data_IF_601534871852
#
_entry.id   IF_601534871852
#
_cell.length_a   1.000
_cell.length_b   1.000
_cell.length_c   1.000
_cell.angle_alpha   90.00
_cell.angle_beta   90.00
_cell.angle_gamma   90.00
#
_symmetry.space_group_name_H-M   'P 1'
#
loop_
_entity.id
_entity.type
_entity.pdbx_description
1 polymer ?
#
# COMPACT_ATOMS: atom_id res chain seq x y z
N UNK A 1 8.88 24.95 -17.43
CA UNK A 1 7.66 25.79 -16.67
C UNK A 1 6.79 25.20 -16.24
N UNK A 2 6.90 24.71 -14.49
CA UNK A 2 5.48 24.02 -14.23
C UNK A 2 4.29 25.17 -14.47
N UNK A 3 3.41 24.79 -14.92
CA UNK A 3 2.32 25.90 -15.02
C UNK A 3 1.59 25.34 -13.75
N UNK A 4 1.62 26.18 -12.05
CA UNK A 4 0.79 26.52 -11.45
C UNK A 4 -0.51 26.36 -11.66
N UNK A 5 -1.17 25.42 -11.68
CA UNK A 5 -2.41 24.80 -12.05
C UNK A 5 -3.36 25.17 -10.94
N UNK A 6 -4.18 26.22 -10.78
CA UNK A 6 -4.56 26.98 -10.00
C UNK A 6 -6.38 26.28 -9.91
N UNK A 7 -6.68 25.10 -10.06
CA UNK A 7 -7.81 24.29 -10.05
C UNK A 7 -7.96 23.12 -9.71
N UNK A 8 -7.45 22.80 -8.36
CA UNK A 8 -7.45 21.80 -7.43
C UNK A 8 -8.55 22.29 -6.48
N UNK A 9 -9.34 21.98 -6.19
CA UNK A 9 -10.56 22.18 -5.31
C UNK A 9 -10.24 21.73 -3.93
N UNK A 10 -9.58 22.39 -3.22
CA UNK A 10 -9.13 22.09 -1.94
C UNK A 10 -10.30 21.41 -1.25
N UNK A 11 -11.13 21.31 -0.99
CA UNK A 11 -12.05 20.46 -0.23
C UNK A 11 -11.88 19.02 -0.67
N UNK A 12 -12.09 18.67 -1.86
CA UNK A 12 -12.02 16.79 -1.90
C UNK A 12 -10.88 16.39 -1.30
N UNK A 13 -9.50 16.88 -1.81
CA UNK A 13 -8.03 16.31 -1.39
C UNK A 13 -8.33 16.45 0.53
N UNK A 14 -8.73 18.06 0.52
CA UNK A 14 -8.87 17.77 2.64
C UNK A 14 -10.00 16.51 2.74
N UNK A 15 -10.63 16.16 2.22
CA UNK A 15 -11.93 15.32 2.84
C UNK A 15 -11.17 13.92 2.71
N UNK A 16 -10.46 13.83 1.42
CA UNK A 16 -9.29 12.09 1.44
C UNK A 16 -8.55 12.20 2.87
N UNK A 17 -7.36 13.52 3.16
CA UNK A 17 -6.74 13.39 3.84
C UNK A 17 -7.47 13.67 5.14
N UNK A 18 -8.76 14.12 5.27
CA UNK A 18 -9.47 14.34 6.65
C UNK A 18 -10.02 12.59 6.96
N UNK A 19 -10.05 11.76 6.06
CA UNK A 19 -10.24 10.34 6.46
C UNK A 19 -9.19 9.50 6.58
N UNK A 20 -8.22 10.13 6.01
CA UNK A 20 -6.69 9.05 6.33
C UNK A 20 -5.75 9.57 7.40
N UNK A 21 -6.39 10.36 8.34
CA UNK A 21 -5.72 11.87 9.12
C UNK A 21 -5.52 10.21 10.29
N UNK A 22 -3.74 10.10 10.11
CA UNK A 22 -2.89 9.23 10.81
C UNK A 22 -1.46 9.95 10.76
N UNK A 23 -1.05 11.33 11.72
CA UNK A 23 0.09 11.82 11.79
C UNK A 23 1.77 11.61 11.13
N UNK A 24 1.97 10.06 11.24
CA UNK A 24 2.74 10.16 10.50
C UNK A 24 3.10 9.08 9.24
N UNK A 25 1.84 9.24 8.46
CA UNK A 25 1.83 8.79 6.97
C UNK A 25 1.43 10.05 6.01
N UNK A 26 0.92 11.44 6.94
CA UNK A 26 0.55 12.51 6.25
C UNK A 26 1.80 13.15 5.20
N UNK A 27 2.47 12.40 4.77
CA UNK A 27 3.31 13.08 3.85
C UNK A 27 3.19 12.54 2.59
N UNK A 28 3.39 10.92 2.22
CA UNK A 28 3.60 10.27 0.92
C UNK A 28 2.17 9.88 0.83
N UNK A 29 1.30 9.87 1.72
CA UNK A 29 -0.44 9.71 1.02
C UNK A 29 -0.76 11.08 0.23
N UNK A 30 -0.50 12.42 0.56
CA UNK A 30 -1.22 12.66 0.14
C UNK A 30 0.25 13.54 -1.45
N UNK A 31 0.80 13.11 -1.30
CA UNK A 31 1.78 12.74 -2.92
C UNK A 31 1.51 11.79 -3.91
N UNK A 32 0.70 11.13 -3.48
CA UNK A 32 -0.38 9.75 -4.13
C UNK A 32 -1.26 10.67 -4.81
N UNK A 33 -1.73 11.23 -3.60
CA UNK A 33 -3.20 11.96 -3.69
C UNK A 33 -3.51 13.08 -4.78
N UNK A 34 -2.12 13.41 -4.54
CA UNK A 34 -1.67 14.81 -5.68
C UNK A 34 -1.73 14.26 -6.79
N UNK A 35 -1.09 13.51 -6.77
CA UNK A 35 -0.71 13.00 -8.94
C UNK A 35 -1.81 12.31 -8.91
N UNK A 36 -2.63 11.65 -7.93
CA UNK A 36 -4.09 10.89 -9.00
C UNK A 36 -4.45 12.39 -9.74
N UNK A 37 -4.80 13.39 -8.89
CA UNK A 37 -5.45 14.47 -8.99
C UNK A 37 -5.05 15.10 -10.04
N UNK A 38 -3.55 15.32 -10.48
CA UNK A 38 -2.94 16.01 -11.06
C UNK A 38 -3.13 15.69 -12.39
N UNK A 39 -3.82 14.38 -12.68
CA UNK A 39 -3.51 13.12 -13.95
C UNK A 39 -2.20 12.46 -14.18
N UNK A 40 -0.92 13.00 -12.68
CA UNK A 40 0.21 12.33 -12.99
C UNK A 40 -0.09 10.48 -12.04
N UNK A 41 -0.80 9.41 -13.26
CA UNK A 41 -0.87 8.15 -12.55
C UNK A 41 0.07 7.37 -12.80
N UNK A 42 1.20 7.51 -13.43
CA UNK A 42 2.87 6.91 -13.21
C UNK A 42 3.21 6.89 -12.29
N UNK A 43 3.45 8.06 -11.80
CA UNK A 43 3.97 8.61 -10.20
C UNK A 43 2.95 8.14 -9.12
N UNK A 44 1.66 8.12 -9.34
CA UNK A 44 0.80 7.38 -8.55
C UNK A 44 0.91 6.32 -8.26
N UNK A 45 0.82 5.57 -9.58
CA UNK A 45 0.79 3.84 -9.52
C UNK A 45 2.11 3.63 -9.01
N UNK A 46 3.24 4.01 -9.50
CA UNK A 46 4.61 3.88 -8.72
C UNK A 46 4.97 3.78 -7.15
N UNK A 47 3.51 4.61 -6.13
CA UNK A 47 3.91 4.89 -5.11
C UNK A 47 2.68 3.99 -3.90
N UNK A 48 2.10 3.21 -5.15
CA UNK A 48 0.93 2.86 -4.57
C UNK A 48 1.46 1.34 -3.74
N UNK A 49 2.24 0.59 -4.60
CA UNK A 49 2.79 -1.16 -4.16
C UNK A 49 3.91 -0.94 -3.25
N UNK A 50 4.81 0.22 -3.10
CA UNK A 50 5.75 0.60 -1.71
C UNK A 50 4.97 0.57 -0.40
N UNK A 51 3.86 1.37 -0.82
CA UNK A 51 3.02 1.72 0.28
C UNK A 51 2.43 0.63 0.92
N UNK A 52 1.88 0.21 0.38
CA UNK A 52 0.94 -1.29 0.86
C UNK A 52 1.89 -2.37 1.56
N UNK A 53 3.29 -2.30 0.62
CA UNK A 53 4.26 -3.34 1.31
C UNK A 53 4.63 -2.55 2.79
N UNK A 54 4.84 -1.35 2.46
CA UNK A 54 5.21 -0.69 3.84
C UNK A 54 4.37 -1.00 4.68
N UNK A 55 2.84 -0.70 4.95
CA UNK A 55 1.98 -0.81 5.73
C UNK A 55 1.67 -2.24 6.03
N UNK A 56 1.97 -3.57 5.39
CA UNK A 56 2.01 -4.94 5.66
C UNK A 56 3.40 -4.88 7.13
N UNK A 57 4.51 -4.26 6.52
CA UNK A 57 5.74 -4.56 7.35
C UNK A 57 5.22 -4.06 8.86
N UNK A 58 4.85 -2.81 8.54
CA UNK A 58 4.60 -2.03 9.92
C UNK A 58 3.29 -2.78 10.85
N UNK A 59 2.57 -3.37 10.26
CA UNK A 59 1.85 -4.35 11.12
C UNK A 59 2.93 -5.11 11.96
N UNK A 60 3.67 -6.32 11.34
CA UNK A 60 4.10 -6.78 11.58
C UNK A 60 5.05 -6.20 12.60
N UNK A 61 5.87 -4.91 12.86
CA UNK A 61 6.19 -4.40 13.87
C UNK A 61 5.63 -4.42 14.58
N UNK A 62 4.64 -3.52 14.62
CA UNK A 62 3.06 -3.02 15.47
C UNK A 62 2.86 -4.10 16.78
N UNK A 63 2.56 -5.79 15.98
CA UNK A 63 2.27 -6.77 16.51
C UNK A 63 3.72 -7.27 17.70
N UNK A 64 5.04 -6.82 17.14
CA UNK A 64 6.00 -7.50 18.11
C UNK A 64 6.70 -8.54 17.41
N UNK A 65 6.18 -9.06 16.19
CA UNK A 65 6.31 -9.94 14.86
C UNK A 65 7.41 -9.69 14.42
N UNK A 66 8.65 -10.75 14.35
CA UNK A 66 9.53 -10.76 12.91
C UNK A 66 9.10 -10.42 11.52
N UNK A 67 9.39 -9.59 11.02
CA UNK A 67 9.47 -9.56 9.58
C UNK A 67 10.74 -10.62 8.84
N UNK A 68 11.58 -11.22 9.62
CA UNK A 68 12.79 -11.70 9.08
C UNK A 68 12.47 -13.42 9.35
N UNK A 69 12.80 -14.21 7.99
CA UNK A 69 12.97 -15.50 8.30
C UNK A 69 14.05 -15.73 9.28
N UNK A 70 14.25 -17.04 9.36
CA UNK A 70 15.58 -17.58 10.21
C UNK A 70 14.94 -18.95 9.48
N UNK A 71 16.94 -18.75 8.87
CA UNK A 71 17.24 -19.80 7.90
C UNK A 71 18.84 -20.23 8.74
N UNK A 72 18.66 -22.16 8.42
CA UNK A 72 20.05 -22.18 8.91
C UNK A 72 19.77 -23.55 9.30
N UNK A 73 19.97 -24.52 10.19
CA UNK A 73 19.98 -25.21 10.83
C UNK A 73 19.64 -24.84 12.23
N UNK A 74 20.34 -23.70 12.80
CA UNK A 74 20.62 -23.54 13.96
C UNK A 74 19.82 -21.66 14.23
N UNK A 75 19.19 -21.62 12.44
CA UNK A 75 18.50 -20.38 12.73
C UNK A 75 19.75 -18.98 12.84
N UNK A 76 20.79 -19.19 12.61
CA UNK A 76 22.16 -18.06 12.41
C UNK A 76 22.21 -17.07 11.49
N UNK A 77 20.95 -17.41 10.34
CA UNK A 77 21.00 -16.52 9.53
C UNK A 77 19.48 -15.90 9.38
N UNK A 78 19.45 -14.73 9.45
CA UNK A 78 18.48 -14.00 9.46
C UNK A 78 17.91 -13.00 7.77
N UNK A 79 16.87 -13.58 6.81
CA UNK A 79 16.65 -13.19 5.41
C UNK A 79 15.40 -12.23 5.79
N UNK A 80 15.36 -11.15 5.65
CA UNK A 80 14.13 -10.47 5.32
C UNK A 80 13.07 -10.99 4.60
N UNK A 81 12.00 -11.28 4.94
CA UNK A 81 10.59 -12.09 4.37
C UNK A 81 10.35 -11.16 3.15
N UNK A 82 10.52 -12.29 1.93
CA UNK A 82 9.42 -11.35 0.86
C UNK A 82 8.53 -11.13 1.10
N UNK A 83 7.68 -10.60 0.41
CA UNK A 83 6.29 -9.72 0.53
C UNK A 83 5.07 -11.13 0.36
N UNK A 84 5.68 -12.47 -0.53
CA UNK A 84 4.71 -13.64 -0.43
C UNK A 84 4.57 -14.07 0.76
N UNK A 85 5.68 -14.20 1.39
CA UNK A 85 5.51 -14.85 2.60
C UNK A 85 5.19 -14.30 3.88
N UNK A 86 5.07 -12.89 4.28
CA UNK A 86 4.35 -12.22 4.85
C UNK A 86 2.74 -12.02 4.28
N UNK A 87 2.29 -11.95 3.35
CA UNK A 87 1.63 -12.36 3.05
C UNK A 87 0.24 -13.35 3.38
N UNK A 88 0.69 -14.44 3.63
CA UNK A 88 0.49 -16.03 3.87
C UNK A 88 0.43 -16.35 5.56
N UNK A 89 1.21 -15.05 6.21
CA UNK A 89 0.59 -15.46 7.65
C UNK A 89 -0.91 -15.23 8.17
N UNK A 90 -1.03 -16.36 9.10
CA UNK A 90 -2.62 -15.97 9.41
C UNK A 90 -3.13 -15.10 10.32
N UNK A 91 -2.28 -14.40 10.66
CA UNK A 91 -2.69 -13.04 11.58
C UNK A 91 -2.63 -12.15 10.57
N UNK A 92 -1.78 -11.71 9.50
CA UNK A 92 -2.13 -11.13 8.27
C UNK A 92 -3.47 -11.25 7.83
N UNK A 93 -3.54 -12.14 7.42
CA UNK A 93 -4.93 -13.03 6.59
C UNK A 93 -5.76 -12.81 7.74
N UNK A 94 -6.42 -12.63 8.98
CA UNK A 94 -7.33 -12.06 9.89
C UNK A 94 -7.44 -11.11 10.05
N UNK A 95 -6.16 -9.96 9.69
CA UNK A 95 -6.37 -8.42 9.82
C UNK A 95 -7.10 -8.06 8.05
N UNK A 96 -6.65 -8.66 7.18
CA UNK A 96 -6.76 -7.92 5.84
C UNK A 96 -7.74 -8.61 5.34
N UNK A 97 -7.97 -9.90 5.60
CA UNK A 97 -9.01 -10.73 4.80
C UNK A 97 -8.27 -11.51 3.65
N UNK A 98 -8.58 -12.95 4.02
CA UNK A 98 -7.87 -13.88 2.60
C UNK A 98 -7.96 -13.46 1.00
N UNK A 99 -9.43 -13.06 1.15
CA UNK A 99 -10.18 -12.00 -0.77
C UNK A 99 -9.46 -11.44 -0.83
N UNK A 100 -8.81 -10.24 0.13
CA UNK A 100 -8.09 -8.89 0.03
C UNK A 100 -6.59 -9.50 -0.16
N UNK A 101 -5.71 -10.49 0.55
CA UNK A 101 -4.18 -10.54 0.60
C UNK A 101 -4.68 -11.63 -0.69
N UNK A 102 -5.24 -12.12 -1.57
CA UNK A 102 -5.07 -13.02 -3.05
C UNK A 102 -5.12 -11.73 -3.88
N UNK A 103 -6.20 -11.34 -3.59
CA UNK A 103 -6.57 -10.08 -4.70
C UNK A 103 -4.63 -9.29 -5.00
N UNK A 104 -4.46 -8.66 -3.85
CA UNK A 104 -3.32 -8.15 -3.91
C UNK A 104 -2.25 -9.21 -4.43
N UNK A 105 -2.02 -10.14 -3.74
CA UNK A 105 -0.89 -10.55 -3.89
C UNK A 105 -1.15 -11.49 -6.05
N UNK A 106 -2.32 -11.47 -6.89
CA UNK A 106 -2.32 -11.56 -7.74
C UNK A 106 -2.37 -9.74 -8.50
N UNK A 107 -2.41 -9.09 -8.17
CA UNK A 107 -2.27 -7.95 -8.77
C UNK A 107 -0.95 -7.15 -8.40
N UNK A 108 0.09 -7.52 -7.44
CA UNK A 108 1.48 -6.54 -7.36
C UNK A 108 2.11 -8.11 -7.48
N UNK A 109 2.46 -9.22 -7.18
CA UNK A 109 3.11 -10.20 -7.56
C UNK A 109 3.09 -11.37 -8.74
N UNK A 110 2.00 -11.27 -9.12
CA UNK A 110 2.11 -12.20 -10.27
C UNK A 110 2.84 -11.47 -11.59
N UNK A 111 3.49 -12.41 -12.25
CA UNK A 111 4.65 -11.83 -13.43
C UNK A 111 3.86 -11.66 -14.76
N UNK A 112 2.90 -12.05 -14.59
CA UNK A 112 1.82 -12.62 -15.74
C UNK A 112 0.54 -11.71 -16.11
N UNK A 113 0.47 -10.82 -14.92
CA UNK A 113 -0.64 -9.57 -14.57
C UNK A 113 -0.39 -8.92 -15.27
N UNK A 114 -0.99 -8.31 -16.24
CA UNK A 114 -1.25 -7.03 -16.83
C UNK A 114 -0.80 -6.16 -16.07
N UNK A 115 -1.73 -6.41 -14.88
CA UNK A 115 -1.84 -5.07 -13.79
C UNK A 115 -0.95 -5.23 -12.56
N UNK A 116 0.17 -6.05 -12.63
CA UNK A 116 1.12 -6.02 -11.83
C UNK A 116 2.00 -4.81 -12.17
N UNK A 117 1.57 -3.38 -11.87
CA UNK A 117 2.01 -2.21 -12.22
C UNK A 117 3.85 -2.25 -11.47
N UNK A 118 4.21 -2.74 -10.19
CA UNK A 118 5.42 -3.04 -9.75
C UNK A 118 6.31 -3.12 -11.08
N UNK A 119 5.86 -4.25 -11.36
CA UNK A 119 6.74 -4.95 -12.53
C UNK A 119 6.83 -4.40 -13.70
N UNK A 120 5.78 -3.79 -14.50
CA UNK A 120 5.66 -2.61 -15.76
C UNK A 120 5.96 -1.65 -15.50
N UNK A 121 5.95 -1.19 -13.90
CA UNK A 121 6.93 0.46 -13.74
C UNK A 121 8.57 -0.21 -13.80
N UNK A 122 8.82 -1.38 -12.90
CA UNK A 122 10.35 -1.66 -13.30
C UNK A 122 11.13 -2.33 -14.10
N UNK A 123 10.30 -3.21 -15.33
CA UNK A 123 10.72 -3.32 -16.57
C UNK A 123 10.58 -2.81 -17.62
N UNK A 124 9.51 -1.75 -17.66
CA UNK A 124 9.42 -1.20 -18.51
C UNK A 124 8.16 -1.81 -19.49
N UNK A 125 7.85 -2.36 -18.79
CA UNK A 125 6.37 -3.39 -19.66
C UNK A 125 5.28 -2.10 -20.53
N UNK A 126 5.42 -1.26 -19.58
CA UNK A 126 4.08 0.07 -19.91
C UNK A 126 4.94 1.17 -19.75
N UNK A 127 4.79 2.45 -21.14
CA UNK A 127 5.13 3.53 -21.01
C UNK A 127 4.34 4.27 -20.21
N UNK A 128 4.62 5.53 -19.85
CA UNK A 128 4.48 6.52 -19.63
C UNK A 128 2.71 6.95 -19.49
N UNK A 129 2.67 7.09 -20.90
CA UNK A 129 1.11 7.34 -21.24
C UNK A 129 -0.21 6.69 -21.72
N UNK A 130 0.78 5.25 -21.19
CA UNK A 130 -0.62 3.83 -20.70
C UNK A 130 -0.91 4.03 -19.55
N UNK A 131 -0.20 4.62 -18.71
CA UNK A 131 -0.61 4.52 -17.31
C UNK A 131 -2.20 5.53 -17.13
N UNK A 132 -3.69 5.13 -17.17
CA UNK A 132 -4.46 5.61 -16.98
C UNK A 132 -5.63 5.85 -15.94
N UNK A 133 -6.55 6.70 -15.94
CA UNK A 133 -7.54 6.69 -14.33
C UNK A 133 -7.77 5.69 -14.17
N UNK A 134 -8.75 5.14 -15.11
CA UNK A 134 -9.27 4.06 -14.57
C UNK A 134 -8.20 2.79 -13.43
N UNK A 135 -7.53 2.60 -13.82
CA UNK A 135 -6.73 1.58 -13.37
C UNK A 135 -6.00 2.36 -12.27
N UNK A 136 -5.56 3.36 -12.32
CA UNK A 136 -5.07 4.04 -10.49
C UNK A 136 -5.93 4.17 -9.83
N UNK A 137 -7.21 4.20 -10.24
CA UNK A 137 -8.20 4.76 -9.37
C UNK A 137 -8.28 3.06 -8.45
N UNK A 138 -8.56 2.14 -9.04
CA UNK A 138 -8.86 0.94 -8.77
C UNK A 138 -7.40 0.53 -7.81
N UNK A 139 -5.97 0.79 -8.23
CA UNK A 139 -5.38 0.58 -7.43
C UNK A 139 -5.29 1.94 -6.23
N UNK A 140 -5.31 2.83 -5.87
CA UNK A 140 -6.23 3.95 -4.92
C UNK A 140 -7.14 2.94 -4.31
N UNK A 141 -8.02 2.59 -4.72
CA UNK A 141 -9.41 2.01 -3.92
C UNK A 141 -8.74 0.97 -2.59
N UNK A 142 -7.53 0.03 -3.36
CA UNK A 142 -6.86 -0.93 -2.69
C UNK A 142 -6.67 -0.41 -1.64
N UNK A 143 -5.50 0.27 -1.78
CA UNK A 143 -4.28 1.37 -0.46
C UNK A 143 -5.93 1.90 0.09
N UNK A 144 -6.61 2.68 -0.01
CA UNK A 144 -7.21 2.71 1.07
C UNK A 144 -8.25 1.89 1.77
N UNK A 145 -8.58 0.83 1.26
CA UNK A 145 -9.20 -0.30 2.05
C UNK A 145 -8.14 -1.33 3.30
N UNK A 146 -6.81 -1.03 2.56
CA UNK A 146 -5.88 -1.60 3.16
C UNK A 146 -5.62 -0.74 4.59
N UNK A 147 -5.67 0.94 4.48
CA UNK A 147 -5.55 1.75 5.26
C UNK A 147 -6.49 1.54 6.36
N UNK A 148 -7.60 1.46 5.96
CA UNK A 148 -8.56 1.75 6.82
C UNK A 148 -8.33 0.00 7.77
N UNK A 149 -8.73 -1.24 6.75
CA UNK A 149 -8.54 -2.52 8.13
C UNK A 149 -6.69 -2.03 9.13
N UNK A 150 -6.03 -1.38 8.46
CA UNK A 150 -4.97 -1.34 9.71
C UNK A 150 -5.11 -0.26 10.34
N UNK A 151 -6.27 0.56 10.44
CA UNK A 151 -6.42 1.33 11.49
C UNK A 151 -7.40 0.95 12.48
N UNK A 152 -8.76 -0.02 11.75
CA UNK A 152 -9.77 -0.65 12.86
C UNK A 152 -9.30 -1.62 13.31
N UNK A 153 -7.76 -2.08 13.18
CA UNK A 153 -7.55 -3.00 13.56
C UNK A 153 -6.77 -2.69 15.29
N UNK A 154 -5.82 -1.45 15.02
CA UNK A 154 -4.92 -1.07 16.17
C UNK A 154 -5.71 -0.16 17.01
N UNK A 155 -6.71 0.65 16.03
CA UNK A 155 -7.71 1.62 16.96
C UNK A 155 -8.34 0.45 18.16
N UNK A 156 -9.06 -0.78 17.77
CA UNK A 156 -9.36 -1.74 18.59
C UNK A 156 -8.67 -1.67 19.86
N UNK A 157 -7.44 -2.62 19.25
CA UNK A 157 -6.51 -2.48 20.41
C UNK A 157 -5.80 -1.66 20.96
N UNK A 158 -5.70 -0.67 20.90
CA UNK A 158 -5.37 0.71 22.06
C UNK A 158 -6.55 0.79 23.23
N UNK A 159 -7.77 0.57 22.40
CA UNK A 159 -8.76 1.00 23.44
C UNK A 159 -8.91 -0.48 24.19
N UNK A 160 -8.65 -1.67 23.70
CA UNK A 160 -9.10 -2.83 24.66
C UNK A 160 -8.14 -2.60 25.87
N UNK A 161 -7.07 -1.85 25.58
CA UNK A 161 -5.99 -1.71 26.76
C UNK A 161 -6.22 -0.29 27.85
N UNK A 162 -6.86 0.34 27.43
CA UNK A 162 -7.33 1.17 28.40
C UNK A 162 -8.65 0.98 28.97
N UNK A 163 -9.11 -0.06 29.34
CA UNK A 163 -9.95 -0.98 29.65
C UNK A 163 -9.42 -1.50 30.74
#
# INVERSE_FOLDING_TARGET
MFCENPIFNSCQTKKLIYILKNEKINGFLDEIIENYFSGNYFTCCSAISPTIERLIRNTYLKLGESENALYGKDNSFQIKNNLDNLLKQEIIMEIYGDEFINYFSWLFNNDISYYNYRNSVCHGYKNYEEYNKIETTLQLFILILFLKKFYEYFDKIEENKKE
#
